data_IF_904811906543
#
_entry.id   IF_904811906543
#
_cell.length_a   1.000
_cell.length_b   1.000
_cell.length_c   1.000
_cell.angle_alpha   90.00
_cell.angle_beta   90.00
_cell.angle_gamma   90.00
#
_symmetry.space_group_name_H-M   'P 1'
#
loop_
_entity.id
_entity.type
_entity.pdbx_description
1 polymer ?
#
# COMPACT_ATOMS: atom_id res chain seq x y z
N UNK A 1 -18.85 60.30 -63.97
CA UNK A 1 -19.51 59.07 -64.23
C UNK A 1 -18.26 58.43 -62.91
N UNK A 2 -19.13 58.23 -61.63
CA UNK A 2 -18.27 58.07 -60.62
C UNK A 2 -18.59 56.52 -60.34
N UNK A 3 -17.99 55.36 -60.00
CA UNK A 3 -18.52 54.41 -59.53
C UNK A 3 -18.27 54.11 -58.15
N UNK A 4 -19.67 54.16 -57.24
CA UNK A 4 -19.37 53.18 -55.72
C UNK A 4 -19.58 52.04 -55.72
N UNK A 5 -18.38 51.31 -55.44
CA UNK A 5 -18.05 49.93 -55.29
C UNK A 5 -18.54 50.15 -53.20
N UNK A 6 -19.47 49.25 -53.32
CA UNK A 6 -19.85 48.66 -52.13
C UNK A 6 -19.42 47.86 -51.75
N UNK A 7 -18.71 47.51 -50.59
CA UNK A 7 -18.14 46.65 -50.04
C UNK A 7 -19.45 45.97 -49.56
N UNK A 8 -19.91 44.40 -49.73
CA UNK A 8 -20.52 43.73 -48.82
C UNK A 8 -19.54 42.67 -48.01
N UNK A 9 -19.53 43.53 -46.98
CA UNK A 9 -18.71 42.51 -45.71
C UNK A 9 -19.86 41.16 -45.76
N UNK A 10 -19.22 39.99 -45.56
CA UNK A 10 -20.14 38.81 -45.22
C UNK A 10 -20.05 38.90 -44.38
N UNK A 11 -21.30 38.40 -43.31
CA UNK A 11 -22.13 38.73 -42.12
C UNK A 11 -21.89 36.76 -41.92
N UNK A 12 -21.04 35.89 -41.55
CA UNK A 12 -21.62 34.62 -41.79
C UNK A 12 -20.47 33.91 -40.89
N UNK A 13 -19.89 34.31 -39.19
CA UNK A 13 -19.76 33.56 -38.73
C UNK A 13 -20.15 33.63 -37.17
N UNK A 14 -21.68 34.09 -36.87
CA UNK A 14 -21.34 33.90 -35.45
C UNK A 14 -21.62 32.27 -35.05
N UNK A 15 -20.93 31.53 -34.80
CA UNK A 15 -20.50 30.64 -34.09
C UNK A 15 -21.34 30.66 -32.61
N UNK A 16 -22.02 29.74 -32.27
CA UNK A 16 -23.29 29.58 -30.94
C UNK A 16 -22.30 29.14 -29.98
N UNK A 17 -21.98 29.56 -29.04
CA UNK A 17 -21.27 29.36 -27.78
C UNK A 17 -22.17 28.06 -27.61
N UNK A 18 -23.49 27.87 -27.55
CA UNK A 18 -23.71 26.62 -26.66
C UNK A 18 -23.90 25.27 -28.03
N UNK A 19 -23.74 25.64 -28.98
CA UNK A 19 -23.53 24.56 -29.94
C UNK A 19 -21.55 24.03 -29.97
N UNK A 20 -20.83 25.09 -29.49
CA UNK A 20 -19.39 24.67 -29.17
C UNK A 20 -19.58 24.15 -27.47
N UNK A 21 -20.16 24.44 -26.74
CA UNK A 21 -20.27 23.80 -25.48
C UNK A 21 -20.81 22.50 -25.22
N UNK A 22 -22.00 21.91 -26.36
CA UNK A 22 -22.28 20.36 -26.87
C UNK A 22 -21.30 19.82 -27.07
N UNK A 23 -20.68 20.24 -28.60
CA UNK A 23 -20.04 19.60 -28.87
C UNK A 23 -18.78 19.40 -28.11
N UNK A 24 -18.39 20.16 -27.10
CA UNK A 24 -17.32 20.24 -25.95
C UNK A 24 -17.68 18.95 -25.14
N UNK A 25 -19.00 18.97 -24.85
CA UNK A 25 -19.63 18.28 -24.01
C UNK A 25 -19.38 16.72 -24.18
N UNK A 26 -20.02 16.24 -25.39
CA UNK A 26 -20.00 15.08 -26.42
C UNK A 26 -18.79 14.68 -26.37
N UNK A 27 -18.05 15.38 -26.71
CA UNK A 27 -16.59 14.63 -27.18
C UNK A 27 -15.54 14.83 -25.90
N UNK A 28 -16.13 15.23 -24.65
CA UNK A 28 -15.45 14.87 -23.51
C UNK A 28 -15.52 13.02 -23.21
N UNK A 29 -17.52 13.19 -23.40
CA UNK A 29 -18.13 12.27 -22.87
C UNK A 29 -17.36 10.65 -23.75
N UNK A 30 -17.53 11.09 -25.13
CA UNK A 30 -16.85 9.91 -26.03
C UNK A 30 -15.20 10.03 -25.60
N UNK A 31 -14.17 10.47 -25.12
CA UNK A 31 -13.14 10.83 -24.78
C UNK A 31 -13.03 9.68 -23.34
N UNK A 32 -14.02 9.65 -22.59
CA UNK A 32 -14.14 9.09 -21.18
C UNK A 32 -14.71 7.73 -21.49
N UNK A 33 -15.63 6.74 -22.40
CA UNK A 33 -16.12 5.93 -22.97
C UNK A 33 -14.98 5.40 -23.85
N UNK A 34 -13.94 5.77 -24.91
CA UNK A 34 -13.52 5.53 -25.76
C UNK A 34 -12.05 5.12 -24.31
N UNK A 35 -12.28 5.76 -23.54
CA UNK A 35 -11.01 5.15 -22.25
C UNK A 35 -11.53 4.04 -21.49
N UNK A 36 -12.75 3.43 -21.77
CA UNK A 36 -13.57 2.86 -21.10
C UNK A 36 -13.73 1.36 -22.24
N UNK A 37 -12.52 1.65 -23.46
CA UNK A 37 -13.36 0.79 -24.67
C UNK A 37 -12.34 0.35 -25.05
N UNK A 38 -10.66 0.63 -24.05
CA UNK A 38 -9.39 -0.24 -24.77
C UNK A 38 -9.79 -1.68 -24.47
N UNK A 39 -10.54 -2.30 -25.53
CA UNK A 39 -10.27 -4.01 -25.08
C UNK A 39 -9.79 -4.79 -24.08
N UNK A 40 -10.76 -4.28 -22.89
CA UNK A 40 -10.53 -4.87 -21.61
C UNK A 40 -10.70 -6.66 -22.18
N UNK A 41 -9.73 -7.68 -22.59
CA UNK A 41 -9.75 -9.07 -22.28
C UNK A 41 -10.60 -9.41 -20.95
N UNK A 42 -11.64 -10.34 -21.47
CA UNK A 42 -12.60 -10.61 -20.47
C UNK A 42 -12.56 -12.11 -20.04
N UNK A 43 -11.64 -12.68 -20.26
CA UNK A 43 -11.27 -14.61 -19.91
C UNK A 43 -10.05 -14.26 -19.00
N UNK A 44 -10.32 -14.86 -17.78
CA UNK A 44 -9.07 -15.23 -16.66
C UNK A 44 -8.15 -16.33 -17.13
N UNK A 45 -7.64 -16.29 -17.87
CA UNK A 45 -6.26 -17.05 -18.05
C UNK A 45 -4.97 -17.31 -17.33
N UNK A 46 -4.82 -18.45 -17.01
CA UNK A 46 -2.93 -19.20 -16.33
C UNK A 46 -2.14 -17.81 -16.76
N UNK A 47 -2.13 -17.09 -18.20
CA UNK A 47 -0.91 -16.81 -18.89
C UNK A 47 -1.13 -15.68 -17.73
N UNK A 48 -2.52 -14.86 -17.74
CA UNK A 48 -2.72 -13.44 -17.27
C UNK A 48 -2.35 -13.92 -15.55
N UNK A 49 -2.71 -14.75 -15.03
CA UNK A 49 -2.45 -14.71 -13.26
C UNK A 49 -0.94 -14.24 -13.45
N UNK A 50 -0.43 -15.61 -14.07
CA UNK A 50 1.36 -15.68 -13.58
C UNK A 50 1.98 -13.89 -14.05
N UNK A 51 0.87 -13.59 -15.26
CA UNK A 51 1.47 -12.20 -15.47
C UNK A 51 1.65 -11.00 -14.25
N UNK A 52 0.14 -11.03 -13.38
CA UNK A 52 0.12 -10.71 -12.27
C UNK A 52 0.88 -11.03 -11.22
N UNK A 53 0.77 -11.99 -10.97
CA UNK A 53 1.56 -12.71 -10.17
C UNK A 53 3.80 -12.19 -10.10
N UNK A 54 4.14 -11.78 -11.48
CA UNK A 54 5.45 -11.72 -11.91
C UNK A 54 5.26 -9.67 -11.56
N UNK A 55 4.06 -9.31 -11.72
CA UNK A 55 4.38 -7.58 -11.41
C UNK A 55 4.31 -7.47 -10.19
N UNK A 56 3.60 -8.07 -9.38
CA UNK A 56 3.32 -7.87 -8.07
C UNK A 56 4.76 -8.43 -6.93
N UNK A 57 5.39 -9.62 -7.38
CA UNK A 57 6.78 -10.15 -7.15
C UNK A 57 7.90 -9.11 -7.49
N UNK A 58 8.13 -8.48 -8.57
CA UNK A 58 8.95 -7.19 -8.23
C UNK A 58 8.49 -5.85 -7.94
N UNK A 59 7.05 -5.88 -7.64
CA UNK A 59 6.83 -4.06 -7.12
C UNK A 59 5.60 -5.35 -5.79
N UNK A 60 5.90 -5.66 -4.39
CA UNK A 60 4.33 -5.53 -3.74
C UNK A 60 3.66 -4.36 -3.42
N UNK A 61 4.16 -3.22 -3.52
CA UNK A 61 3.14 -1.85 -3.32
C UNK A 61 2.45 -1.69 -4.50
N UNK A 62 2.62 -2.39 -5.25
CA UNK A 62 1.66 -1.44 -6.52
C UNK A 62 0.17 -1.64 -5.89
N UNK A 63 -0.50 -0.36 -6.48
CA UNK A 63 -2.01 -0.49 -6.40
C UNK A 63 -2.85 -1.29 -7.34
N UNK A 64 -3.99 -1.43 -7.16
CA UNK A 64 -4.79 -2.33 -7.80
C UNK A 64 -5.21 -1.77 -9.24
N UNK A 65 -5.09 -0.34 -9.19
CA UNK A 65 -5.60 0.54 -10.74
C UNK A 65 -4.81 0.25 -11.56
N UNK A 66 -3.12 0.87 -10.37
CA UNK A 66 -1.82 0.76 -11.57
C UNK A 66 -1.83 -0.76 -12.07
N UNK A 67 -2.05 -1.97 -11.31
CA UNK A 67 -1.74 -3.24 -11.77
C UNK A 67 -3.16 -3.65 -12.76
N UNK A 68 -4.45 -3.09 -12.78
CA UNK A 68 -5.26 -3.18 -13.70
C UNK A 68 -4.70 -1.76 -15.03
N UNK A 69 -4.25 -1.29 -15.09
CA UNK A 69 -3.80 -0.27 -16.15
C UNK A 69 -2.36 -1.19 -16.83
N UNK A 70 -1.34 -1.71 -15.87
CA UNK A 70 -0.58 -2.24 -16.75
C UNK A 70 -0.49 -3.46 -17.10
N UNK A 71 -1.72 -4.26 -16.86
CA UNK A 71 -1.96 -5.70 -17.59
C UNK A 71 -3.27 -5.32 -18.28
N UNK A 72 -4.21 -4.40 -18.73
CA UNK A 72 -5.00 -3.67 -19.88
C UNK A 72 -6.38 -4.58 -19.12
N UNK A 73 -6.45 -4.80 -17.96
CA UNK A 73 -7.66 -5.69 -17.57
C UNK A 73 -8.59 -4.76 -16.67
N UNK A 74 -10.06 -4.97 -16.10
CA UNK A 74 -10.56 -4.52 -15.73
C UNK A 74 -10.11 -4.60 -14.12
N UNK A 75 -10.51 -3.92 -13.12
CA UNK A 75 -10.05 -3.48 -11.95
C UNK A 75 -10.68 -4.64 -10.86
N UNK A 76 -11.87 -5.72 -11.10
CA UNK A 76 -12.40 -6.21 -10.54
C UNK A 76 -11.65 -8.01 -10.91
N UNK A 77 -10.92 -7.80 -11.66
CA UNK A 77 -10.47 -8.79 -12.38
C UNK A 77 -8.86 -8.88 -11.88
N UNK A 78 -8.21 -7.64 -12.23
CA UNK A 78 -6.69 -7.55 -11.32
C UNK A 78 -6.65 -7.88 -9.39
N UNK A 79 -8.69 -6.89 -9.12
CA UNK A 79 -8.89 -8.16 -7.52
C UNK A 79 -8.99 -9.88 -7.20
N UNK A 80 -9.78 -10.13 -8.56
CA UNK A 80 -9.44 -11.87 -8.33
C UNK A 80 -8.66 -12.70 -8.86
N UNK A 81 -7.68 -11.92 -9.46
CA UNK A 81 -5.98 -12.35 -9.52
C UNK A 81 -5.22 -12.74 -8.81
N UNK A 82 -5.52 -11.56 -7.65
CA UNK A 82 -4.57 -11.44 -6.50
C UNK A 82 -5.11 -12.46 -5.59
N UNK A 83 -4.77 -13.62 -5.38
CA UNK A 83 -4.85 -14.61 -4.36
C UNK A 83 -4.93 -14.46 -2.80
N UNK A 84 -4.02 -13.38 -2.35
CA UNK A 84 -3.19 -13.38 -1.09
C UNK A 84 -2.69 -11.69 -1.13
N UNK A 85 -3.52 -10.99 -0.38
CA UNK A 85 -2.77 -9.82 -0.12
C UNK A 85 -2.00 -9.69 0.92
N UNK A 86 -0.64 -9.42 0.91
CA UNK A 86 0.55 -9.29 1.65
C UNK A 86 0.56 -7.96 1.93
N UNK A 87 0.09 -7.64 3.50
CA UNK A 87 0.73 -6.59 4.06
C UNK A 87 1.95 -6.66 4.32
N UNK A 88 2.75 -5.33 4.25
CA UNK A 88 4.07 -5.39 4.47
C UNK A 88 3.92 -5.31 6.08
N UNK A 89 5.27 -6.23 6.85
CA UNK A 89 5.79 -6.57 8.07
C UNK A 89 6.30 -5.10 8.39
N UNK A 90 5.64 -4.69 9.62
CA UNK A 90 6.75 -3.59 10.48
C UNK A 90 7.90 -3.94 10.73
N UNK A 91 8.97 -3.49 9.74
CA UNK A 91 10.42 -3.38 9.83
C UNK A 91 10.88 -2.12 11.19
N UNK A 92 11.30 -2.32 12.25
CA UNK A 92 11.74 -1.68 13.01
C UNK A 92 12.99 -0.36 12.49
N UNK A 93 13.65 -0.97 11.79
CA UNK A 93 14.25 0.60 10.62
C UNK A 93 14.99 -0.12 9.56
N UNK A 94 15.05 1.22 8.72
CA UNK A 94 15.66 0.53 7.50
C UNK A 94 17.09 0.82 8.14
N UNK A 95 18.36 -0.17 7.67
CA UNK A 95 19.63 -0.69 7.67
C UNK A 95 19.87 -0.18 6.52
N UNK A 96 21.25 1.01 6.55
CA UNK A 96 22.32 1.37 5.56
C UNK A 96 23.04 -0.04 5.28
N UNK A 97 23.53 -0.04 4.19
CA UNK A 97 24.07 -1.16 3.38
C UNK A 97 25.67 -1.73 4.38
N UNK A 98 26.19 -0.57 5.15
CA UNK A 98 27.32 -0.85 5.54
C UNK A 98 26.87 -1.44 7.27
N UNK A 99 25.45 -1.08 7.71
CA UNK A 99 25.13 -1.61 9.02
C UNK A 99 24.60 -3.07 8.66
N UNK A 100 24.33 -3.64 7.45
CA UNK A 100 23.45 -4.90 7.13
C UNK A 100 24.93 -5.23 6.85
N UNK A 101 25.97 -5.22 6.46
CA UNK A 101 27.42 -5.78 6.14
C UNK A 101 27.62 -6.41 7.79
N UNK A 102 28.09 -4.97 8.42
CA UNK A 102 28.55 -5.41 9.91
C UNK A 102 27.45 -6.51 10.73
N UNK A 103 25.94 -6.48 10.31
CA UNK A 103 25.31 -7.34 11.07
C UNK A 103 25.67 -8.79 10.68
N UNK A 104 25.75 -9.26 9.53
CA UNK A 104 26.30 -10.23 9.04
C UNK A 104 27.70 -10.89 9.43
N UNK A 105 28.30 -9.77 9.22
CA UNK A 105 29.82 -10.37 9.66
C UNK A 105 29.60 -10.76 11.08
N UNK A 106 29.24 -9.52 12.30
CA UNK A 106 28.30 -10.06 13.83
C UNK A 106 28.30 -11.53 13.41
N UNK A 107 26.88 -11.70 13.55
CA UNK A 107 26.26 -12.90 13.09
C UNK A 107 26.99 -14.40 12.62
N UNK A 108 28.29 -14.00 11.43
CA UNK A 108 29.35 -14.85 11.02
C UNK A 108 29.91 -15.58 12.59
N UNK A 109 30.48 -14.42 12.96
CA UNK A 109 31.06 -14.34 14.34
C UNK A 109 30.46 -15.31 15.37
N UNK A 110 29.23 -15.38 15.57
CA UNK A 110 28.53 -15.45 16.98
C UNK A 110 27.84 -17.10 16.47
N UNK A 111 27.98 -17.28 14.77
CA UNK A 111 27.79 -18.51 14.39
C UNK A 111 28.70 -19.22 14.83
N UNK A 112 30.13 -18.86 14.40
CA UNK A 112 31.50 -19.70 14.33
C UNK A 112 31.90 -20.41 16.02
N UNK A 113 31.31 -19.25 16.57
CA UNK A 113 31.45 -19.25 18.34
C UNK A 113 30.42 -20.46 19.03
N UNK A 114 29.24 -20.15 18.53
CA UNK A 114 28.54 -21.37 18.66
C UNK A 114 28.62 -22.50 18.26
N UNK A 115 29.19 -22.99 17.14
CA UNK A 115 29.21 -24.42 16.41
C UNK A 115 30.66 -24.73 17.49
N UNK A 116 31.42 -24.12 17.89
CA UNK A 116 32.86 -24.54 18.71
C UNK A 116 32.45 -24.81 20.25
N UNK A 117 31.28 -24.32 20.75
CA UNK A 117 31.55 -23.79 22.40
C UNK A 117 29.92 -24.04 22.71
N UNK A 118 28.96 -24.35 22.20
CA UNK A 118 27.47 -24.35 22.14
C UNK A 118 26.77 -24.00 23.10
N UNK A 119 27.17 -25.06 24.10
CA UNK A 119 26.04 -25.57 25.44
C UNK A 119 26.72 -24.81 26.71
N UNK A 120 28.19 -24.56 26.58
CA UNK A 120 28.85 -23.08 27.71
C UNK A 120 28.42 -22.07 27.46
N UNK A 121 28.68 -21.13 26.03
CA UNK A 121 28.20 -20.47 25.43
C UNK A 121 27.31 -19.76 25.83
N UNK A 122 25.79 -20.58 25.46
CA UNK A 122 24.24 -20.09 25.81
C UNK A 122 23.92 -20.02 27.38
N UNK A 123 24.92 -21.07 28.35
CA UNK A 123 24.82 -20.61 30.04
C UNK A 123 25.49 -19.58 30.26
N UNK A 124 26.62 -19.01 29.37
CA UNK A 124 27.13 -17.74 29.73
C UNK A 124 26.28 -16.36 29.50
N UNK A 125 25.02 -16.33 28.68
CA UNK A 125 24.50 -15.60 28.08
C UNK A 125 23.59 -15.19 28.94
N UNK A 126 23.56 -13.84 29.68
CA UNK A 126 22.52 -13.23 30.07
C UNK A 126 21.56 -12.25 29.14
N UNK A 127 20.59 -12.34 28.91
CA UNK A 127 19.96 -11.46 27.75
C UNK A 127 18.74 -10.64 28.86
N UNK A 128 19.31 -8.99 28.21
CA UNK A 128 18.48 -8.05 29.19
C UNK A 128 18.03 -7.44 28.71
N UNK A 129 16.37 -6.71 28.74
CA UNK A 129 15.49 -6.08 27.63
C UNK A 129 14.91 -5.10 28.32
N UNK A 130 14.63 -4.08 27.98
CA UNK A 130 13.44 -2.93 28.13
C UNK A 130 12.19 -2.97 27.37
N UNK A 131 11.27 -3.11 28.44
CA UNK A 131 9.77 -2.49 27.73
C UNK A 131 9.38 -1.78 28.45
N UNK A 132 8.73 -0.80 27.23
CA UNK A 132 7.32 0.45 28.23
C UNK A 132 6.22 -0.76 28.25
N UNK A 133 5.76 -0.21 29.83
CA UNK A 133 4.49 -0.88 30.06
C UNK A 133 3.49 0.41 29.91
N UNK A 134 2.50 0.36 29.20
CA UNK A 134 1.64 1.26 29.43
C UNK A 134 0.55 0.80 30.60
N UNK A 135 -0.09 1.97 31.15
CA UNK A 135 -1.26 1.34 32.33
C UNK A 135 -2.72 1.43 31.33
N UNK A 136 -2.80 1.81 30.70
CA UNK A 136 -3.88 1.19 29.16
C UNK A 136 -3.67 1.43 28.00
N UNK A 137 -3.18 -0.04 27.73
CA UNK A 137 -2.96 -0.29 26.36
C UNK A 137 -4.56 -0.50 25.59
N UNK A 138 -4.72 0.74 24.82
CA UNK A 138 -6.21 0.86 23.71
C UNK A 138 -6.05 -0.48 23.23
N UNK A 139 -6.63 -1.57 23.33
CA UNK A 139 -7.36 -2.35 22.66
C UNK A 139 -7.09 -2.46 21.32
N UNK A 140 -6.02 -3.09 20.29
CA UNK A 140 -5.85 -2.74 18.68
C UNK A 140 -7.36 -2.80 17.99
N UNK A 141 -7.88 -2.22 17.11
CA UNK A 141 -8.38 -1.61 16.36
C UNK A 141 -9.13 -3.42 15.64
N UNK A 142 -8.29 -4.56 15.58
CA UNK A 142 -8.58 -5.66 15.21
C UNK A 142 -9.13 -6.35 16.42
N UNK A 143 -8.35 -6.46 17.34
CA UNK A 143 -9.09 -6.74 18.76
C UNK A 143 -10.91 -5.97 19.13
N UNK A 144 -10.68 -5.12 18.89
CA UNK A 144 -11.93 -4.28 19.12
C UNK A 144 -12.79 -4.65 17.58
N UNK A 145 -12.68 -5.49 16.85
CA UNK A 145 -13.40 -5.85 15.69
C UNK A 145 -14.56 -6.56 16.15
N UNK A 146 -16.04 -6.38 16.15
CA UNK A 146 -16.99 -7.60 16.06
C UNK A 146 -17.74 -7.49 15.10
N UNK A 147 -18.21 -8.88 14.30
CA UNK A 147 -18.87 -8.69 13.47
C UNK A 147 -20.26 -8.09 13.87
N UNK A 148 -20.14 -7.13 12.71
CA UNK A 148 -21.90 -6.37 12.77
C UNK A 148 -22.61 -6.89 10.98
N UNK A 149 -23.87 -7.19 11.55
CA UNK A 149 -24.75 -7.11 10.48
C UNK A 149 -24.29 -5.43 9.14
N UNK A 150 -25.04 -5.87 8.29
CA UNK A 150 -24.21 -4.44 6.82
C UNK A 150 -24.65 -3.01 7.61
N UNK A 151 -25.51 -2.80 8.47
CA UNK A 151 -26.40 -1.12 8.43
C UNK A 151 -26.06 -0.89 10.24
N UNK A 152 -25.15 -1.49 10.36
CA UNK A 152 -25.01 -1.00 11.91
C UNK A 152 -23.72 -0.14 12.21
N UNK A 153 -24.12 1.15 12.96
CA UNK A 153 -23.01 2.28 13.13
C UNK A 153 -21.97 1.44 14.04
N UNK A 154 -20.43 1.74 13.73
CA UNK A 154 -19.63 0.79 14.82
C UNK A 154 -19.38 1.76 16.00
N UNK A 155 -19.17 1.26 16.89
CA UNK A 155 -18.79 1.25 18.34
C UNK A 155 -17.32 2.17 17.88
N UNK A 156 -17.28 2.96 18.37
CA UNK A 156 -16.20 4.26 18.37
C UNK A 156 -15.21 4.04 19.25
N UNK A 157 -14.04 3.78 19.08
CA UNK A 157 -13.21 3.47 20.08
C UNK A 157 -12.36 4.93 20.53
N UNK A 158 -12.48 5.28 21.42
CA UNK A 158 -11.30 6.86 21.90
C UNK A 158 -10.07 6.27 21.75
N UNK A 159 -9.23 6.96 20.80
CA UNK A 159 -7.97 7.30 20.85
C UNK A 159 -7.50 7.70 22.30
N UNK A 160 -7.64 7.03 23.34
CA UNK A 160 -6.68 7.56 24.56
C UNK A 160 -5.10 7.96 24.07
N UNK A 161 -4.83 8.98 23.46
CA UNK A 161 -3.23 9.26 22.61
C UNK A 161 -2.84 10.32 23.93
N UNK A 162 -3.33 10.32 24.95
CA UNK A 162 -2.97 11.35 26.51
C UNK A 162 -1.73 10.61 26.72
N UNK A 163 -0.55 11.13 26.08
CA UNK A 163 0.71 11.30 27.02
C UNK A 163 0.81 11.82 28.62
N UNK A 164 -0.09 10.67 29.33
CA UNK A 164 -0.41 11.05 30.65
C UNK A 164 -0.76 10.37 32.13
N UNK A 165 -0.41 9.04 31.93
CA UNK A 165 -1.20 8.55 33.18
C UNK A 165 -0.64 7.08 33.03
N UNK A 166 0.58 6.67 34.05
CA UNK A 166 1.08 5.43 34.58
C UNK A 166 1.64 4.26 33.91
N UNK A 167 2.77 4.92 32.76
CA UNK A 167 3.78 4.44 31.95
C UNK A 167 4.92 3.73 33.13
N UNK A 168 5.52 2.35 33.15
CA UNK A 168 6.16 1.93 33.79
C UNK A 168 7.61 0.92 32.55
N UNK A 169 9.16 1.85 32.85
CA UNK A 169 9.60 0.83 32.64
C UNK A 169 10.39 -0.38 33.21
N UNK A 170 9.80 -1.48 32.63
CA UNK A 170 9.98 -2.41 33.11
C UNK A 170 11.50 -3.25 32.35
N UNK A 171 12.59 -3.48 33.47
CA UNK A 171 13.31 -3.97 32.84
C UNK A 171 13.53 -5.68 33.36
N UNK A 172 13.95 -6.41 32.47
CA UNK A 172 13.91 -7.49 32.68
C UNK A 172 15.35 -8.10 32.40
N UNK A 173 15.71 -9.48 32.84
CA UNK A 173 17.02 -9.93 32.49
C UNK A 173 16.85 -11.64 32.79
N UNK A 174 17.22 -12.28 32.00
CA UNK A 174 17.05 -13.83 32.20
C UNK A 174 18.51 -14.85 31.45
N UNK A 175 18.94 -15.77 32.11
CA UNK A 175 19.75 -16.58 31.42
C UNK A 175 19.26 -18.32 31.38
N UNK A 176 19.85 -18.86 30.69
CA UNK A 176 19.43 -19.90 29.94
C UNK A 176 20.23 -21.14 31.34
N UNK A 177 20.33 -20.53 32.45
CA UNK A 177 20.76 -21.68 33.17
C UNK A 177 19.70 -22.63 33.66
N UNK A 178 19.28 -23.83 33.24
CA UNK A 178 18.37 -24.85 34.06
C UNK A 178 19.03 -24.58 36.11
N UNK A 179 18.33 -24.25 36.56
CA UNK A 179 18.32 -24.14 38.01
C UNK A 179 18.01 -25.79 37.92
#
# INVERSE_FOLDING_TARGET
MINKASAVVREDQRINLDELAEKLLISHDRAFSNLHNRNIECSVNELMINKASAVVREDQRINLDELAEKLLISHDRAFSNLHNRVCANWVSQFLTPGQKQILVEMCHGIQRLIAEVYESYLQSIATSGESWLHHCDVESKQASTFFKLSNTEGGRSCLMGGKGSGDFLLRLSWNGSST
#
